data_IF_052229753406
#
_entry.id   IF_052229753406
#
_cell.length_a   1.000
_cell.length_b   1.000
_cell.length_c   1.000
_cell.angle_alpha   90.00
_cell.angle_beta   90.00
_cell.angle_gamma   90.00
#
_symmetry.space_group_name_H-M   'P 1'
#
loop_
_entity.id
_entity.type
_entity.pdbx_description
1 polymer ?
#
# COMPACT_ATOMS: atom_id res chain seq x y z
N UNK A 1 84.06 -22.43 4.27
CA UNK A 1 84.26 -22.31 5.54
C UNK A 1 82.59 -22.20 6.27
N UNK A 2 81.85 -23.03 6.36
CA UNK A 2 81.21 -23.09 7.52
C UNK A 2 80.25 -21.87 8.44
N UNK A 3 78.95 -22.94 8.42
CA UNK A 3 77.75 -21.94 9.06
C UNK A 3 76.82 -21.08 8.85
N UNK A 4 75.78 -20.88 9.42
CA UNK A 4 74.94 -21.63 10.06
C UNK A 4 73.41 -21.15 10.31
N UNK A 5 72.01 -22.03 9.81
CA UNK A 5 71.00 -21.85 10.32
C UNK A 5 70.47 -20.60 11.09
N UNK A 6 69.10 -20.46 10.64
CA UNK A 6 68.26 -19.80 12.16
C UNK A 6 67.06 -19.94 11.10
N UNK A 7 66.15 -20.42 11.48
CA UNK A 7 64.86 -20.68 11.43
C UNK A 7 64.02 -20.32 12.60
N UNK A 8 63.25 -18.98 12.20
CA UNK A 8 62.37 -17.93 12.88
C UNK A 8 60.99 -18.62 12.18
N UNK A 9 60.43 -19.56 13.19
CA UNK A 9 59.15 -19.82 12.61
C UNK A 9 58.25 -18.69 13.98
N UNK A 10 57.45 -17.94 13.16
CA UNK A 10 56.34 -16.74 13.83
C UNK A 10 55.26 -17.89 13.73
N UNK A 11 54.85 -17.77 15.84
CA UNK A 11 53.56 -18.37 16.02
C UNK A 11 52.66 -17.17 16.07
N UNK A 12 51.73 -17.29 15.38
CA UNK A 12 50.61 -16.68 14.90
C UNK A 12 49.77 -16.79 16.31
N UNK A 13 49.91 -15.75 16.96
CA UNK A 13 48.77 -16.31 18.15
C UNK A 13 47.10 -15.44 17.90
N UNK A 14 46.28 -16.43 17.36
CA UNK A 14 44.90 -15.88 16.69
C UNK A 14 43.98 -15.73 17.99
N UNK A 15 43.68 -14.28 18.37
CA UNK A 15 42.64 -13.52 18.75
C UNK A 15 40.96 -13.63 18.34
N UNK A 16 40.84 -14.94 19.27
CA UNK A 16 39.44 -15.05 18.91
C UNK A 16 38.57 -14.07 19.79
N UNK A 17 38.37 -12.89 19.00
CA UNK A 17 37.24 -11.84 19.75
C UNK A 17 35.93 -12.61 19.43
N UNK A 18 35.89 -13.27 20.89
CA UNK A 18 33.82 -13.66 20.57
C UNK A 18 33.17 -12.56 20.38
N UNK A 19 32.96 -12.65 19.14
CA UNK A 19 31.58 -11.48 18.83
C UNK A 19 30.76 -12.16 19.95
N UNK A 20 30.13 -11.40 20.61
CA UNK A 20 28.55 -11.70 21.70
C UNK A 20 27.70 -11.50 20.35
N UNK A 21 27.28 -12.39 19.57
CA UNK A 21 26.12 -11.80 19.27
C UNK A 21 24.71 -11.76 20.28
N UNK A 22 24.54 -10.72 19.96
CA UNK A 22 23.38 -9.83 20.72
C UNK A 22 21.92 -10.79 19.67
N UNK A 23 21.75 -11.92 20.02
CA UNK A 23 20.42 -12.79 19.76
C UNK A 23 19.24 -12.35 20.44
N UNK A 24 19.17 -10.81 20.07
CA UNK A 24 17.51 -10.24 20.72
C UNK A 24 16.60 -10.79 19.51
N UNK A 25 15.94 -12.11 20.08
CA UNK A 25 14.85 -12.75 19.42
C UNK A 25 14.01 -11.88 18.98
N UNK A 26 14.41 -11.46 17.60
CA UNK A 26 12.80 -11.45 16.48
C UNK A 26 12.20 -12.85 16.50
N UNK A 27 11.12 -12.64 17.38
CA UNK A 27 10.55 -13.68 17.42
C UNK A 27 9.89 -14.29 16.24
N UNK A 28 9.78 -15.29 15.73
CA UNK A 28 9.62 -16.03 14.37
C UNK A 28 7.84 -16.15 14.58
N UNK A 29 7.28 -14.93 14.61
CA UNK A 29 6.41 -14.76 14.20
C UNK A 29 5.97 -14.82 12.70
N UNK A 30 6.11 -16.35 12.75
CA UNK A 30 5.53 -16.95 11.25
C UNK A 30 4.05 -16.40 11.02
N UNK A 31 3.38 -15.91 10.47
CA UNK A 31 2.63 -14.79 10.08
C UNK A 31 1.59 -16.61 9.30
N UNK A 32 0.80 -17.32 9.80
CA UNK A 32 0.58 -18.43 8.95
C UNK A 32 0.50 -18.25 7.32
N UNK A 33 1.08 -19.22 6.53
CA UNK A 33 1.08 -19.20 5.54
C UNK A 33 -0.40 -19.82 5.19
N UNK A 34 -1.78 -19.36 5.63
CA UNK A 34 -2.99 -20.96 5.74
C UNK A 34 -4.22 -19.70 5.80
N UNK A 35 -4.94 -19.61 4.56
CA UNK A 35 -6.57 -19.13 4.55
C UNK A 35 -6.19 -17.81 4.79
N UNK A 36 -7.82 -17.55 4.36
CA UNK A 36 -8.47 -15.93 5.08
C UNK A 36 -8.07 -16.04 6.26
N UNK A 37 -7.84 -14.87 7.31
CA UNK A 37 -8.19 -15.07 8.56
C UNK A 37 -9.84 -14.84 9.19
N UNK A 38 -9.74 -15.70 10.05
CA UNK A 38 -10.83 -16.35 10.28
C UNK A 38 -12.23 -15.09 10.45
N UNK A 39 -11.93 -13.99 10.60
CA UNK A 39 -12.44 -12.99 10.60
C UNK A 39 -13.04 -12.32 9.35
N UNK A 40 -12.74 -12.96 8.06
CA UNK A 40 -12.74 -12.18 6.62
C UNK A 40 -13.57 -13.56 6.00
N UNK A 41 -13.30 -15.00 6.75
CA UNK A 41 -14.38 -16.03 5.66
C UNK A 41 -14.83 -15.81 5.12
N UNK A 42 -16.36 -15.12 6.02
CA UNK A 42 -17.36 -14.90 5.26
C UNK A 42 -17.80 -14.20 4.02
N UNK A 43 -16.49 -13.67 3.21
CA UNK A 43 -16.47 -13.08 2.02
C UNK A 43 -15.75 -13.68 1.30
N UNK A 44 -14.99 -14.67 1.07
CA UNK A 44 -13.41 -15.10 0.76
C UNK A 44 -13.94 -16.23 0.85
N UNK A 45 -14.74 -17.29 0.89
CA UNK A 45 -15.26 -18.58 1.22
C UNK A 45 -15.31 -19.07 -0.46
N UNK A 46 -15.78 -18.14 -1.31
CA UNK A 46 -16.42 -18.84 -2.86
C UNK A 46 -15.30 -17.80 -3.84
N UNK A 47 -13.74 -17.78 -3.09
CA UNK A 47 -12.77 -16.70 -3.91
C UNK A 47 -13.46 -15.43 -4.66
N UNK A 48 -14.57 -15.20 -4.52
CA UNK A 48 -15.16 -13.72 -5.13
C UNK A 48 -15.65 -12.74 -4.05
N UNK A 49 -15.32 -12.08 -4.23
CA UNK A 49 -15.86 -10.73 -3.46
C UNK A 49 -16.54 -9.99 -4.11
N UNK A 50 -17.84 -9.69 -3.96
CA UNK A 50 -19.25 -9.20 -4.14
C UNK A 50 -19.31 -7.52 -3.94
N UNK A 51 -20.01 -6.44 -4.15
CA UNK A 51 -19.81 -5.05 -3.74
C UNK A 51 -20.32 -4.85 -2.53
N UNK A 52 -21.40 -6.07 -2.01
CA UNK A 52 -22.05 -6.25 -0.69
C UNK A 52 -21.25 -6.21 0.25
N UNK A 53 -20.15 -7.20 -0.03
CA UNK A 53 -19.06 -8.11 1.11
C UNK A 53 -18.07 -7.02 1.11
N UNK A 54 -17.39 -6.15 -0.29
CA UNK A 54 -16.32 -5.18 0.10
C UNK A 54 -17.06 -3.73 0.67
N UNK A 55 -18.60 -3.23 0.63
CA UNK A 55 -18.62 -2.45 1.31
C UNK A 55 -18.76 -2.83 3.12
N UNK A 56 -19.66 -3.79 3.03
CA UNK A 56 -19.48 -4.33 4.56
C UNK A 56 -18.07 -4.21 5.32
N UNK A 57 -17.03 -5.06 4.17
CA UNK A 57 -15.76 -4.68 4.85
C UNK A 57 -15.14 -3.21 5.06
N UNK A 58 -15.26 -2.23 4.35
CA UNK A 58 -15.41 -1.12 4.69
C UNK A 58 -15.97 -0.01 6.09
N UNK A 59 -17.33 -0.64 5.86
CA UNK A 59 -17.91 -0.13 6.89
C UNK A 59 -17.23 -0.46 8.33
N UNK A 60 -17.26 -2.02 8.26
CA UNK A 60 -16.63 -2.54 9.82
C UNK A 60 -15.12 -2.19 9.68
N UNK A 61 -14.20 -1.78 8.76
CA UNK A 61 -13.22 -0.97 9.42
C UNK A 61 -12.90 0.53 9.71
N UNK A 62 -13.99 0.81 9.21
CA UNK A 62 -14.54 2.74 9.81
C UNK A 62 -15.48 2.18 10.69
N UNK A 63 -16.14 1.13 11.16
CA UNK A 63 -16.67 1.39 12.83
C UNK A 63 -15.29 0.89 13.38
N UNK A 64 -14.53 0.00 13.52
CA UNK A 64 -13.47 -0.66 14.00
C UNK A 64 -12.42 0.96 14.72
N UNK A 65 -12.23 1.85 13.57
CA UNK A 65 -11.38 2.75 13.62
C UNK A 65 -12.22 3.91 14.39
N UNK A 66 -13.17 4.03 14.13
CA UNK A 66 -13.96 4.99 14.72
C UNK A 66 -14.25 4.91 16.32
N UNK A 67 -14.71 3.38 16.97
CA UNK A 67 -14.25 2.80 18.09
C UNK A 67 -13.60 3.05 18.88
N UNK A 68 -12.35 3.21 18.05
CA UNK A 68 -10.79 3.75 19.08
C UNK A 68 -10.92 4.95 19.22
N UNK A 69 -11.76 5.68 18.83
CA UNK A 69 -11.71 7.29 18.90
C UNK A 69 -11.20 7.80 18.29
N UNK A 70 -11.28 7.81 16.95
CA UNK A 70 -9.98 8.32 15.61
C UNK A 70 -11.84 8.82 14.92
N UNK A 71 -11.31 10.01 14.09
CA UNK A 71 -12.43 10.35 13.14
C UNK A 71 -12.04 9.90 12.10
N UNK A 72 -13.21 9.48 11.37
CA UNK A 72 -12.84 9.26 10.14
C UNK A 72 -14.35 9.39 9.45
N UNK A 73 -13.86 10.45 7.91
CA UNK A 73 -15.11 10.18 6.94
C UNK A 73 -15.82 9.34 6.31
N UNK A 74 -17.02 9.90 5.65
CA UNK A 74 -17.85 8.82 5.58
C UNK A 74 -17.32 8.27 3.94
N UNK A 75 -17.58 6.85 3.18
CA UNK A 75 -16.52 6.15 2.04
C UNK A 75 -16.86 6.52 0.76
N UNK A 76 -16.28 7.19 0.24
CA UNK A 76 -16.90 7.75 -1.29
C UNK A 76 -16.23 6.92 -1.93
N UNK A 77 -16.60 6.65 -3.17
CA UNK A 77 -16.33 5.41 -4.81
C UNK A 77 -15.12 6.45 -5.10
N UNK A 78 -14.00 5.83 -5.35
CA UNK A 78 -12.84 6.65 -5.96
C UNK A 78 -12.96 6.91 -7.32
N UNK A 79 -12.43 8.51 -7.98
CA UNK A 79 -12.99 8.94 -9.34
C UNK A 79 -11.69 8.35 -10.31
N UNK A 80 -10.38 7.79 -9.34
CA UNK A 80 -9.41 7.41 -10.15
C UNK A 80 -9.54 6.32 -10.58
N UNK A 81 -10.51 5.63 -10.26
CA UNK A 81 -10.34 3.56 -10.30
C UNK A 81 -11.95 3.33 -10.37
N UNK A 82 -12.63 4.12 -9.80
CA UNK A 82 -13.98 3.54 -10.36
C UNK A 82 -14.83 2.74 -9.31
N UNK A 83 -14.01 1.90 -8.44
CA UNK A 83 -14.26 0.75 -8.04
C UNK A 83 -13.84 0.93 -6.17
N UNK A 84 -12.57 1.19 -6.13
CA UNK A 84 -12.45 1.96 -4.65
C UNK A 84 -13.23 2.65 -3.54
N UNK A 85 -13.17 2.21 -2.20
CA UNK A 85 -13.83 3.23 -1.35
C UNK A 85 -12.80 4.14 -0.53
N UNK A 86 -12.86 5.22 -0.52
CA UNK A 86 -12.03 6.04 -0.28
C UNK A 86 -11.97 6.77 0.63
N UNK A 87 -11.40 7.31 2.30
CA UNK A 87 -11.97 7.72 3.40
C UNK A 87 -10.59 8.13 3.64
N UNK A 88 -10.53 9.24 4.76
CA UNK A 88 -9.87 10.06 5.57
C UNK A 88 -9.96 9.65 6.79
N UNK A 89 -8.86 9.64 7.63
CA UNK A 89 -8.64 8.85 8.69
C UNK A 89 -8.01 10.27 9.35
N UNK A 90 -8.38 10.64 10.48
CA UNK A 90 -8.11 11.81 10.88
C UNK A 90 -6.39 11.67 11.66
N UNK A 91 -5.48 11.58 11.75
CA UNK A 91 -4.48 11.47 12.77
C UNK A 91 -4.39 11.64 14.08
N UNK A 92 -4.74 11.60 15.68
CA UNK A 92 -4.79 11.99 16.91
C UNK A 92 -4.28 11.81 17.58
N UNK A 93 -3.34 12.02 18.73
CA UNK A 93 -2.49 10.85 20.08
C UNK A 93 -1.05 10.47 19.26
N UNK A 94 -0.72 9.37 20.20
CA UNK A 94 0.41 8.83 20.07
C UNK A 94 0.69 8.52 18.65
N UNK A 95 1.76 8.30 17.60
CA UNK A 95 1.74 7.79 16.46
C UNK A 95 1.97 6.62 16.23
N UNK A 96 2.57 5.71 17.52
CA UNK A 96 2.81 4.46 16.65
C UNK A 96 1.26 3.64 17.33
N UNK A 97 0.60 4.15 18.66
CA UNK A 97 -1.06 3.58 18.93
C UNK A 97 -2.02 3.72 18.01
N UNK A 98 -1.85 5.09 16.86
CA UNK A 98 -2.65 5.26 15.69
C UNK A 98 -2.32 3.91 14.87
N UNK A 99 -0.67 4.33 14.64
CA UNK A 99 -0.70 2.75 13.16
C UNK A 99 -0.89 1.80 13.72
N UNK A 100 -0.49 1.04 14.69
CA UNK A 100 -1.37 -0.07 15.21
C UNK A 100 -2.56 -0.41 15.43
N UNK A 101 -3.42 0.66 15.77
CA UNK A 101 -4.78 0.68 15.88
C UNK A 101 -5.46 0.82 14.42
N UNK A 102 -4.61 1.37 13.55
CA UNK A 102 -5.94 1.29 11.96
C UNK A 102 -4.69 0.17 11.29
N UNK A 103 -3.67 -0.41 11.24
CA UNK A 103 -3.35 -1.63 11.11
C UNK A 103 -3.98 -2.64 11.45
N UNK A 104 -3.94 -3.01 12.79
CA UNK A 104 -5.30 -3.63 13.14
C UNK A 104 -6.50 -3.97 12.99
N UNK A 105 -7.56 -2.67 12.78
CA UNK A 105 -8.70 -2.91 12.14
C UNK A 105 -8.52 -3.32 10.33
N UNK A 106 -7.80 -2.59 9.55
CA UNK A 106 -7.20 -3.17 8.27
C UNK A 106 -7.35 -4.70 8.71
N UNK A 107 -6.52 -5.18 9.04
CA UNK A 107 -5.97 -6.86 9.10
C UNK A 107 -7.70 -7.55 9.38
N UNK A 108 -7.81 -7.02 10.04
CA UNK A 108 -9.19 -7.76 10.56
C UNK A 108 -10.62 -7.73 10.01
N UNK A 109 -10.74 -6.80 9.13
CA UNK A 109 -11.67 -6.43 8.36
C UNK A 109 -11.52 -5.80 6.92
N UNK A 110 -10.72 -5.45 6.47
CA UNK A 110 -10.32 -5.28 4.92
C UNK A 110 -9.18 -6.20 3.91
N UNK A 111 -8.00 -6.24 4.61
CA UNK A 111 -6.84 -6.33 4.38
C UNK A 111 -6.49 -7.43 3.44
N UNK A 112 -7.90 -8.58 3.12
CA UNK A 112 -7.50 -9.45 1.94
C UNK A 112 -9.00 -9.40 1.53
N UNK A 113 -9.98 -8.75 1.58
CA UNK A 113 -10.80 -8.69 0.88
C UNK A 113 -10.81 -7.43 -0.26
N UNK A 114 -10.43 -6.54 0.12
CA UNK A 114 -10.35 -5.50 -0.69
C UNK A 114 -9.24 -5.95 -2.29
N UNK A 115 -8.04 -6.94 -2.52
CA UNK A 115 -7.40 -7.06 -3.49
C UNK A 115 -8.37 -8.31 -4.24
N UNK A 116 -8.98 -9.18 -3.40
CA UNK A 116 -10.08 -10.09 -4.35
C UNK A 116 -11.20 -9.32 -5.05
N UNK A 117 -11.43 -8.08 -3.87
CA UNK A 117 -12.60 -7.39 -4.58
C UNK A 117 -11.70 -6.57 -6.16
N UNK A 118 -11.07 -5.49 -6.38
CA UNK A 118 -10.49 -4.82 -7.46
C UNK A 118 -9.48 -5.15 -8.27
N UNK A 119 -8.63 -6.08 -7.93
CA UNK A 119 -8.00 -6.78 -9.08
C UNK A 119 -8.40 -7.64 -9.75
N UNK A 120 -9.34 -8.51 -9.99
CA UNK A 120 -9.92 -9.04 -11.20
C UNK A 120 -10.94 -8.52 -11.87
N UNK A 121 -11.00 -6.56 -11.34
CA UNK A 121 -12.29 -6.08 -12.16
C UNK A 121 -11.66 -5.19 -12.98
N UNK A 122 -12.15 -4.59 -14.23
CA UNK A 122 -11.77 -3.58 -15.01
C UNK A 122 -12.10 -2.03 -14.27
N UNK A 123 -11.16 -1.85 -13.88
CA UNK A 123 -10.63 -0.23 -12.92
C UNK A 123 -11.00 0.88 -14.20
N UNK A 124 -11.82 1.78 -14.01
CA UNK A 124 -12.48 3.08 -15.15
C UNK A 124 -12.39 4.46 -13.94
N UNK A 125 -11.26 4.98 -14.64
CA UNK A 125 -11.10 6.57 -14.33
C UNK A 125 -12.61 7.13 -14.63
N UNK A 126 -13.08 8.40 -14.11
CA UNK A 126 -14.03 8.83 -13.99
C UNK A 126 -14.20 9.54 -15.48
N UNK A 127 -15.18 9.96 -15.98
CA UNK A 127 -15.13 10.98 -17.10
C UNK A 127 -14.45 12.39 -17.38
N UNK A 128 -14.61 13.22 -16.43
CA UNK A 128 -13.98 14.05 -15.91
C UNK A 128 -12.53 14.48 -15.30
N UNK A 129 -12.48 13.29 -14.52
CA UNK A 129 -10.67 13.04 -14.65
C UNK A 129 -9.98 12.83 -15.64
N UNK A 130 -10.53 12.39 -16.76
CA UNK A 130 -9.49 11.60 -17.93
C UNK A 130 -9.30 13.00 -18.69
N UNK A 131 -9.67 13.67 -19.18
CA UNK A 131 -9.01 14.80 -19.79
C UNK A 131 -8.18 16.17 -19.15
N UNK A 132 -8.32 15.97 -17.79
CA UNK A 132 -7.17 16.89 -16.87
C UNK A 132 -5.88 16.24 -16.72
N UNK A 133 -6.27 14.81 -15.85
CA UNK A 133 -4.74 13.79 -16.32
C UNK A 133 -4.44 14.09 -17.59
N UNK A 134 -4.74 13.83 -18.73
CA UNK A 134 -4.35 14.05 -20.14
C UNK A 134 -3.22 14.93 -20.67
N UNK A 135 -4.06 16.23 -20.33
CA UNK A 135 -4.00 17.55 -19.83
C UNK A 135 -2.68 17.81 -19.30
N UNK A 136 -2.30 17.32 -17.98
CA UNK A 136 -1.68 17.64 -17.56
C UNK A 136 -0.11 17.02 -17.94
N UNK A 137 -0.36 15.43 -18.31
CA UNK A 137 0.49 14.85 -18.61
C UNK A 137 1.59 15.52 -20.37
N UNK A 138 0.34 16.18 -21.42
CA UNK A 138 0.86 17.09 -22.78
C UNK A 138 1.97 17.67 -22.30
N UNK A 139 0.94 18.83 -21.16
CA UNK A 139 1.79 19.81 -20.85
C UNK A 139 3.32 19.32 -20.46
N UNK A 140 3.57 18.13 -20.02
CA UNK A 140 5.28 17.71 -19.63
C UNK A 140 5.58 16.79 -20.64
N UNK A 141 5.47 17.32 -21.71
CA UNK A 141 5.63 16.27 -23.00
C UNK A 141 5.32 15.20 -23.50
N UNK A 142 4.44 14.94 -22.01
CA UNK A 142 4.21 13.04 -22.27
C UNK A 142 3.00 13.22 -24.03
N UNK A 143 3.22 12.09 -24.43
CA UNK A 143 1.86 12.12 -25.68
C UNK A 143 0.71 11.33 -25.19
N UNK A 144 -0.04 11.70 -25.35
CA UNK A 144 -1.66 10.48 -25.13
C UNK A 144 -2.63 10.00 -26.00
N UNK A 145 -3.18 9.56 -26.36
CA UNK A 145 -4.12 9.25 -27.29
C UNK A 145 -5.37 9.47 -27.27
N UNK A 146 -5.86 9.99 -26.00
CA UNK A 146 -7.28 10.68 -25.51
C UNK A 146 -8.16 9.11 -25.70
N UNK A 147 -7.55 7.90 -25.64
CA UNK A 147 -8.66 6.36 -25.48
C UNK A 147 -8.01 6.00 -24.12
N UNK A 148 -7.25 6.62 -23.49
CA UNK A 148 -6.88 5.90 -21.84
C UNK A 148 -8.04 6.48 -20.73
N UNK A 149 -8.83 5.38 -20.40
CA UNK A 149 -9.70 4.52 -19.59
C UNK A 149 -9.16 4.70 -18.17
N UNK A 150 -7.96 4.00 -18.01
CA UNK A 150 -7.59 4.06 -16.76
C UNK A 150 -5.90 4.44 -16.35
N UNK A 151 -5.60 4.32 -14.86
CA UNK A 151 -4.29 4.58 -15.01
C UNK A 151 -3.38 3.80 -15.83
N UNK A 152 -3.75 2.50 -15.71
CA UNK A 152 -2.44 1.85 -16.37
C UNK A 152 -3.05 1.95 -18.14
N UNK A 153 -3.54 2.50 -18.88
CA UNK A 153 -3.63 3.21 -20.12
C UNK A 153 -2.56 4.49 -20.27
N UNK A 154 -2.74 5.37 -19.07
CA UNK A 154 -1.72 6.01 -19.23
C UNK A 154 -0.71 5.80 -18.96
N UNK A 155 0.06 4.97 -17.79
CA UNK A 155 0.96 4.45 -17.59
C UNK A 155 1.99 4.03 -18.53
N UNK A 156 1.27 3.35 -19.31
CA UNK A 156 1.84 2.62 -20.95
C UNK A 156 2.40 3.94 -21.82
N UNK A 157 1.71 5.27 -21.24
CA UNK A 157 2.31 6.55 -21.87
C UNK A 157 3.12 7.26 -21.59
N UNK A 158 3.65 6.76 -20.42
CA UNK A 158 5.15 7.19 -19.52
C UNK A 158 5.74 6.39 -18.38
N UNK A 159 7.20 6.19 -18.78
CA UNK A 159 7.98 5.54 -17.40
C UNK A 159 8.06 6.11 -16.37
N UNK A 160 7.58 7.56 -16.06
CA UNK A 160 7.79 7.90 -15.04
C UNK A 160 6.47 8.26 -13.97
N UNK A 161 6.15 6.96 -13.62
CA UNK A 161 4.86 6.87 -12.45
C UNK A 161 5.14 8.07 -11.64
N UNK A 162 5.76 8.83 -10.70
CA UNK A 162 5.65 9.66 -10.06
C UNK A 162 5.00 10.83 -10.60
N UNK A 163 5.13 10.86 -11.97
CA UNK A 163 4.65 12.40 -12.83
C UNK A 163 3.11 11.78 -13.34
N UNK A 164 3.16 10.49 -13.39
CA UNK A 164 1.48 10.15 -13.43
C UNK A 164 0.60 10.51 -12.22
N UNK A 165 1.30 10.03 -11.12
CA UNK A 165 0.84 10.14 -9.94
C UNK A 165 0.51 11.52 -9.19
N UNK A 166 1.35 12.37 -9.70
CA UNK A 166 1.52 14.21 -9.68
C UNK A 166 0.26 14.36 -10.34
N UNK A 167 0.02 14.20 -11.76
CA UNK A 167 -0.95 14.37 -12.51
C UNK A 167 -1.92 14.01 -11.76
N UNK A 168 -2.41 12.96 -11.60
CA UNK A 168 -3.85 12.37 -10.90
C UNK A 168 -4.09 13.13 -9.72
N UNK A 169 -2.84 13.25 -8.72
CA UNK A 169 -3.74 13.79 -7.73
C UNK A 169 -3.58 14.83 -8.11
N UNK A 170 -3.31 15.77 -9.25
CA UNK A 170 -3.62 17.82 -9.47
C UNK A 170 -4.87 17.22 -9.90
N UNK A 171 -5.24 16.36 -10.48
CA UNK A 171 -6.55 16.08 -11.65
C UNK A 171 -7.54 15.73 -10.70
N UNK A 172 -7.25 15.08 -9.73
CA UNK A 172 -8.53 14.52 -8.06
C UNK A 172 -8.75 15.93 -7.83
N UNK A 173 -7.75 17.16 -6.63
CA UNK A 173 -7.97 18.59 -6.25
C UNK A 173 -8.73 19.32 -6.95
N UNK A 174 -8.61 19.03 -8.19
CA UNK A 174 -9.30 20.54 -9.18
C UNK A 174 -10.53 19.84 -9.51
N UNK A 175 -10.90 18.39 -9.93
CA UNK A 175 -12.27 18.15 -10.24
C UNK A 175 -13.22 17.36 -9.11
N UNK A 176 -12.73 17.08 -7.83
CA UNK A 176 -13.48 16.86 -7.19
C UNK A 176 -12.60 16.88 -5.46
N UNK A 177 -12.59 18.55 -5.36
CA UNK A 177 -12.17 19.69 -4.35
C UNK A 177 -12.69 18.89 -2.89
N UNK A 178 -14.36 18.24 -3.21
CA UNK A 178 -14.83 17.69 -1.39
C UNK A 178 -14.27 16.11 -1.39
N UNK A 179 -13.59 15.58 -1.73
CA UNK A 179 -13.15 14.04 -1.75
C UNK A 179 -11.68 14.28 -0.72
N UNK A 180 -11.36 13.34 -0.11
CA UNK A 180 -9.88 13.33 0.94
C UNK A 180 -9.06 13.80 0.05
N UNK A 181 -8.11 14.59 1.31
CA UNK A 181 -6.67 14.89 0.36
C UNK A 181 -5.15 13.61 -0.07
N UNK A 182 -6.26 12.43 0.39
CA UNK A 182 -5.51 11.04 0.37
C UNK A 182 -6.27 10.15 0.11
N UNK A 183 -5.55 10.02 -1.39
CA UNK A 183 -6.24 9.02 -2.14
C UNK A 183 -5.43 7.71 -2.67
N UNK A 184 -5.87 6.45 -2.04
CA UNK A 184 -4.87 5.33 -2.09
C UNK A 184 -4.88 4.74 -3.75
N UNK A 185 -3.62 5.31 -4.41
CA UNK A 185 -3.56 4.83 -6.10
C UNK A 185 -3.21 3.47 -5.85
N UNK A 186 -4.00 2.61 -6.60
CA UNK A 186 -3.20 1.23 -7.09
C UNK A 186 -2.89 1.03 -8.04
N UNK A 187 -1.96 0.50 -8.72
CA UNK A 187 -1.95 0.13 -10.34
C UNK A 187 -1.87 -1.28 -10.18
#
# INVERSE_FOLDING_TARGET
MRRALLVIGLLVVVAITACATSDEGLGDRRVPVGGPPAAQSWALDDDTVTDAEYRKAVDDFVLCVRAAGYAVTDPALSPVDGLSLIYRITPAGDPAAYNDIVQTCNIGTMSHIEPRYVEPRHQRMDNRLRPVVAGCLRDRGIATSGQEENVVDFDARTENDDLLMECVLHAVNEVFPELPDVITIRK
#
